data_IF_201555459344
#
_entry.id   IF_201555459344
#
_cell.length_a   1.000
_cell.length_b   1.000
_cell.length_c   1.000
_cell.angle_alpha   90.00
_cell.angle_beta   90.00
_cell.angle_gamma   90.00
#
_symmetry.space_group_name_H-M   'P 1'
#
loop_
_entity.id
_entity.type
_entity.pdbx_description
1 polymer ?
#
# COMPACT_ATOMS: atom_id res chain seq x y z
N UNK A 1 11.15 -18.51 12.35
CA UNK A 1 10.41 -18.17 12.66
C UNK A 1 9.73 -16.65 13.35
N UNK A 2 8.72 -16.23 12.28
CA UNK A 2 8.72 -14.80 13.12
C UNK A 2 7.27 -15.28 13.98
N UNK A 3 7.47 -14.66 15.12
CA UNK A 3 6.75 -14.87 16.48
C UNK A 3 5.97 -13.71 16.34
N UNK A 4 4.59 -13.96 16.26
CA UNK A 4 3.20 -12.85 15.91
C UNK A 4 3.09 -12.11 17.22
N UNK A 5 3.94 -12.63 18.24
CA UNK A 5 4.03 -11.84 19.51
C UNK A 5 4.48 -10.14 19.28
N UNK A 6 4.87 -9.82 18.84
CA UNK A 6 5.87 -8.86 18.07
C UNK A 6 4.70 -7.81 17.09
N UNK A 7 3.02 -8.26 16.72
CA UNK A 7 2.57 -7.73 15.65
C UNK A 7 2.02 -6.49 16.25
N UNK A 8 2.60 -5.65 15.85
CA UNK A 8 2.29 -3.88 15.98
C UNK A 8 1.31 -3.22 14.88
N UNK A 9 0.00 -3.21 14.68
CA UNK A 9 -0.52 -2.73 13.55
C UNK A 9 -0.87 -1.19 14.28
N UNK A 10 -0.09 -0.40 13.06
CA UNK A 10 -0.65 1.10 12.84
C UNK A 10 -1.58 1.67 11.96
N UNK A 11 -2.55 2.18 12.94
CA UNK A 11 -3.97 3.18 12.14
C UNK A 11 -3.44 4.40 11.71
N UNK A 12 -3.14 5.20 10.50
CA UNK A 12 -2.72 6.26 10.08
C UNK A 12 -1.24 6.53 10.72
N UNK A 13 -0.85 5.84 10.13
CA UNK A 13 0.94 5.89 10.97
C UNK A 13 1.23 7.52 10.65
N UNK A 14 2.09 7.62 11.77
CA UNK A 14 2.63 8.94 11.65
C UNK A 14 4.30 8.55 11.85
N UNK A 15 5.35 9.58 11.74
CA UNK A 15 6.69 9.34 11.17
C UNK A 15 7.03 9.11 12.71
N UNK A 16 6.80 8.73 13.73
CA UNK A 16 7.45 8.14 15.24
C UNK A 16 6.90 6.67 14.92
N UNK A 17 5.95 6.02 14.09
CA UNK A 17 5.84 4.41 14.59
C UNK A 17 6.49 4.20 13.05
N UNK A 18 6.90 4.47 12.29
CA UNK A 18 8.05 3.74 11.12
C UNK A 18 9.04 3.11 11.78
N UNK A 19 9.77 3.95 13.16
CA UNK A 19 10.89 2.97 13.71
C UNK A 19 10.53 1.65 14.03
N UNK A 20 9.23 1.74 14.15
CA UNK A 20 8.54 0.04 14.62
C UNK A 20 8.19 -0.97 13.78
N UNK A 21 7.59 -0.16 12.22
CA UNK A 21 7.32 -0.65 11.65
C UNK A 21 8.47 -1.10 10.27
N UNK A 22 9.76 -0.30 9.90
CA UNK A 22 10.68 -0.95 8.98
C UNK A 22 11.84 -1.46 10.80
N UNK A 23 12.32 -2.67 10.11
CA UNK A 23 13.22 -3.27 11.10
C UNK A 23 14.48 -2.75 10.38
N UNK A 24 15.38 -3.87 9.64
CA UNK A 24 16.34 -3.59 8.62
C UNK A 24 16.31 -3.45 7.64
N UNK A 25 15.30 -3.36 7.00
CA UNK A 25 14.99 -2.94 5.61
C UNK A 25 13.74 -2.08 5.43
N UNK A 26 13.10 -1.15 4.82
CA UNK A 26 12.13 -0.31 4.59
C UNK A 26 11.03 -1.33 4.09
N UNK A 27 10.59 -2.09 4.89
CA UNK A 27 9.87 -2.83 4.07
C UNK A 27 8.54 -3.18 5.19
N UNK A 28 7.50 -2.57 4.29
CA UNK A 28 6.12 -3.03 5.07
C UNK A 28 5.43 -3.25 4.60
N UNK A 29 3.80 -3.66 4.99
CA UNK A 29 3.24 -4.08 4.46
C UNK A 29 1.38 -3.73 4.99
N UNK A 30 0.19 -3.77 4.67
CA UNK A 30 -0.46 -2.80 5.11
C UNK A 30 -1.81 -3.18 4.12
N UNK A 31 -3.06 -2.24 4.34
CA UNK A 31 -4.33 -2.07 3.66
C UNK A 31 -4.75 -0.65 3.41
N UNK A 32 -5.57 -0.34 2.32
CA UNK A 32 -6.03 0.70 2.00
C UNK A 32 -7.51 1.03 2.47
N UNK A 33 -8.20 1.41 3.37
CA UNK A 33 -9.03 1.47 3.55
C UNK A 33 -9.92 2.37 2.46
N UNK A 34 -11.35 1.81 2.60
CA UNK A 34 -12.34 2.88 1.27
C UNK A 34 -11.75 4.58 1.82
N UNK A 35 -12.10 4.80 3.04
CA UNK A 35 -12.02 5.96 3.13
C UNK A 35 -10.81 6.83 3.10
N UNK A 36 -9.51 5.98 2.56
CA UNK A 36 -8.25 6.66 2.40
C UNK A 36 -7.35 6.37 4.15
N UNK A 37 -7.92 5.69 5.07
CA UNK A 37 -7.11 5.80 6.33
C UNK A 37 -6.20 4.11 5.77
N UNK A 38 -5.02 3.74 6.65
CA UNK A 38 -4.37 3.00 6.37
C UNK A 38 -3.91 2.21 7.65
N UNK A 39 -4.42 0.72 7.53
CA UNK A 39 -3.34 -0.08 8.50
C UNK A 39 -2.25 -0.60 8.06
N UNK A 40 -1.31 -0.42 8.77
CA UNK A 40 -0.05 -0.48 8.66
C UNK A 40 0.67 -1.84 9.45
N UNK A 41 2.05 -2.31 8.99
CA UNK A 41 2.59 -3.16 9.81
C UNK A 41 4.12 -3.25 9.25
N UNK A 42 5.21 -4.48 10.05
CA UNK A 42 6.30 -4.76 9.28
C UNK A 42 5.99 -5.63 8.20
N UNK A 43 6.75 -5.87 7.38
CA UNK A 43 7.06 -6.25 5.82
C UNK A 43 6.92 -7.37 5.68
N UNK A 44 7.73 -8.13 6.70
CA UNK A 44 8.32 -9.50 7.08
C UNK A 44 6.65 -10.58 7.57
N UNK A 45 5.93 -9.75 8.50
CA UNK A 45 4.32 -10.40 8.21
C UNK A 45 3.36 -10.53 7.17
N UNK A 46 3.25 -11.99 6.70
CA UNK A 46 2.26 -11.88 5.44
C UNK A 46 1.32 -11.43 6.01
N UNK A 47 0.43 -10.76 5.00
CA UNK A 47 -1.35 -10.13 5.21
C UNK A 47 -1.78 -11.49 5.56
N UNK A 48 -1.91 -12.48 5.28
CA UNK A 48 -2.63 -13.73 5.50
C UNK A 48 -2.62 -14.05 7.47
N UNK A 49 -1.66 -13.63 7.74
CA UNK A 49 -0.99 -13.89 9.12
C UNK A 49 -2.37 -13.06 10.08
N UNK A 50 -2.20 -11.83 9.22
CA UNK A 50 -3.07 -10.41 9.98
C UNK A 50 -4.00 -10.21 9.60
N UNK A 51 -4.76 -10.65 8.40
CA UNK A 51 -5.97 -10.71 8.51
C UNK A 51 -7.03 -11.24 9.21
N UNK A 52 -6.84 -12.18 10.01
CA UNK A 52 -7.78 -12.42 11.11
C UNK A 52 -7.99 -11.59 12.19
N UNK A 53 -7.21 -10.88 12.64
CA UNK A 53 -6.87 -9.79 13.76
C UNK A 53 -7.68 -8.50 13.25
N UNK A 54 -7.89 -8.21 12.10
CA UNK A 54 -8.29 -6.70 11.61
C UNK A 54 -9.85 -7.10 10.97
N UNK A 55 -10.75 -6.16 11.62
CA UNK A 55 -11.67 -6.79 11.40
C UNK A 55 -12.21 -6.05 9.74
N UNK A 56 -11.42 -4.72 9.70
CA UNK A 56 -11.83 -3.88 8.15
C UNK A 56 -11.35 -4.27 7.05
N UNK A 57 -11.76 -4.31 5.74
CA UNK A 57 -11.28 -4.43 4.60
C UNK A 57 -10.57 -3.69 3.55
N UNK A 58 -9.70 -3.76 3.12
CA UNK A 58 -9.29 -3.14 2.02
C UNK A 58 -8.66 -3.30 0.51
N UNK A 59 -7.66 -2.42 0.22
CA UNK A 59 -6.61 -2.36 -1.25
C UNK A 59 -5.40 -2.91 -0.22
N UNK A 60 -5.03 -4.37 -0.41
CA UNK A 60 -3.91 -4.84 0.03
C UNK A 60 -2.57 -4.01 -0.75
N UNK A 61 -1.94 -3.64 0.22
CA UNK A 61 -0.30 -2.94 -0.50
C UNK A 61 1.19 -3.69 0.16
N UNK A 62 2.49 -3.51 -0.40
CA UNK A 62 3.61 -3.90 0.10
C UNK A 62 4.48 -2.67 -0.29
N UNK A 63 5.10 -1.71 0.78
CA UNK A 63 6.49 -0.83 0.57
C UNK A 63 7.57 -1.52 0.66
N UNK A 64 8.00 -1.57 -0.77
CA UNK A 64 9.52 -2.05 -0.03
C UNK A 64 10.32 -1.21 -0.78
N UNK A 65 11.72 -0.75 0.05
CA UNK A 65 12.44 0.50 -0.24
C UNK A 65 11.32 2.01 -1.30
N UNK A 66 11.37 1.74 -2.66
CA UNK A 66 11.37 2.93 -3.43
C UNK A 66 10.20 2.53 -4.21
N UNK A 67 9.37 1.28 -4.22
CA UNK A 67 8.37 0.38 -4.73
C UNK A 67 7.57 0.44 -3.60
N UNK A 68 6.00 1.09 -4.48
CA UNK A 68 4.95 0.72 -3.50
C UNK A 68 3.91 -0.21 -4.65
N UNK A 69 3.76 -1.57 -4.00
CA UNK A 69 2.75 -2.49 -4.85
C UNK A 69 1.69 -2.61 -4.13
N UNK A 70 0.64 -2.45 -5.21
CA UNK A 70 -0.75 -2.63 -4.97
C UNK A 70 -1.53 -3.69 -5.12
N UNK A 71 -2.17 -4.64 -4.17
CA UNK A 71 -2.75 -5.91 -4.57
C UNK A 71 -4.31 -5.30 -4.97
N UNK A 72 -4.33 -4.96 -6.76
CA UNK A 72 -5.73 -5.14 -6.84
C UNK A 72 -6.98 -6.00 -6.77
N UNK A 73 -8.01 -5.90 -5.93
CA UNK A 73 -8.94 -6.77 -5.67
C UNK A 73 -10.38 -6.81 -6.27
N UNK A 74 -11.03 -5.92 -6.87
CA UNK A 74 -11.72 -5.85 -7.81
C UNK A 74 -12.51 -4.45 -7.63
N UNK A 75 -11.94 -3.21 -7.62
CA UNK A 75 -12.09 -1.99 -7.60
C UNK A 75 -11.92 -1.54 -9.11
N UNK A 76 -12.76 -0.25 -8.73
CA UNK A 76 -12.16 0.36 -10.08
C UNK A 76 -10.88 1.12 -9.97
N UNK A 77 -10.16 1.56 -10.71
CA UNK A 77 -8.88 2.31 -11.17
C UNK A 77 -9.15 3.59 -10.51
N UNK A 78 -10.33 3.96 -10.65
CA UNK A 78 -10.88 5.68 -10.38
C UNK A 78 -10.52 5.24 -8.59
N UNK A 79 -11.25 4.30 -7.73
CA UNK A 79 -11.39 4.09 -6.95
C UNK A 79 -10.23 3.62 -6.17
N UNK A 80 -9.35 3.20 -6.69
CA UNK A 80 -7.95 2.82 -6.67
C UNK A 80 -6.83 4.25 -6.20
N UNK A 81 -7.08 4.61 -7.37
CA UNK A 81 -6.23 6.30 -7.22
C UNK A 81 -6.93 7.34 -5.90
N UNK A 82 -8.21 7.22 -5.83
CA UNK A 82 -8.31 7.83 -4.34
C UNK A 82 -8.33 7.40 -3.18
N UNK A 83 -8.11 6.39 -3.28
CA UNK A 83 -7.36 5.88 -1.80
C UNK A 83 -6.05 6.26 -1.65
N UNK A 84 -5.57 6.15 -2.53
CA UNK A 84 -4.16 6.33 -2.89
C UNK A 84 -3.81 7.82 -2.41
N UNK A 85 -4.62 8.58 -3.29
CA UNK A 85 -4.47 10.23 -3.14
C UNK A 85 -5.05 10.48 -1.82
N UNK A 86 -5.58 10.36 -1.05
CA UNK A 86 -6.33 10.54 0.30
C UNK A 86 -5.50 9.92 1.35
N UNK A 87 -4.70 8.85 1.04
CA UNK A 87 -4.00 8.23 1.95
C UNK A 87 -2.52 8.88 2.01
N UNK A 88 -2.20 9.79 1.05
CA UNK A 88 -1.11 10.57 0.79
C UNK A 88 -0.37 10.84 2.29
N UNK A 89 -0.77 11.45 3.01
CA UNK A 89 -0.07 12.05 4.40
C UNK A 89 0.01 10.87 4.67
N UNK A 90 -0.25 9.60 4.65
CA UNK A 90 0.16 8.28 5.42
C UNK A 90 1.58 7.57 5.11
N UNK A 91 1.42 7.76 3.44
CA UNK A 91 2.57 7.28 2.33
C UNK A 91 3.52 8.15 3.29
N UNK A 92 3.76 9.71 2.55
CA UNK A 92 4.97 10.59 3.28
C UNK A 92 5.38 10.31 4.77
N UNK A 93 4.68 10.23 5.37
CA UNK A 93 4.87 9.91 7.24
C UNK A 93 5.43 8.03 6.90
N UNK A 94 5.15 6.85 5.85
CA UNK A 94 5.83 5.88 5.79
C UNK A 94 7.52 6.34 4.91
N UNK A 95 7.77 7.72 4.78
CA UNK A 95 8.85 8.52 4.07
C UNK A 95 9.03 7.60 2.17
N UNK A 96 7.40 7.42 1.77
CA UNK A 96 7.98 6.59 0.11
C UNK A 96 7.87 7.87 -0.53
N UNK A 97 9.23 7.58 -0.94
CA UNK A 97 9.56 8.84 -2.38
C UNK A 97 8.70 9.24 -3.18
N UNK A 98 8.97 10.48 -3.60
CA UNK A 98 8.22 11.51 -4.64
C UNK A 98 8.44 10.62 -6.19
N UNK A 99 9.73 9.95 -6.03
CA UNK A 99 9.96 9.37 -7.34
C UNK A 99 9.84 7.90 -7.45
N UNK A 100 8.98 6.96 -6.48
CA UNK A 100 9.06 5.89 -5.99
C UNK A 100 8.02 5.71 -7.07
N UNK A 101 8.20 4.21 -7.50
CA UNK A 101 7.53 3.89 -8.49
C UNK A 101 6.28 2.98 -7.70
N UNK A 102 4.88 2.90 -8.45
CA UNK A 102 3.95 2.39 -8.05
C UNK A 102 3.91 1.07 -9.19
N UNK A 103 3.37 -0.07 -8.31
CA UNK A 103 2.87 -1.31 -9.19
C UNK A 103 1.69 -1.94 -8.58
N UNK A 104 0.21 -2.09 -9.86
CA UNK A 104 -0.22 -2.04 -9.46
C UNK A 104 -0.65 -4.07 -10.05
N UNK A 105 -0.41 -5.09 -8.93
CA UNK A 105 -0.36 -6.40 -9.41
C UNK A 105 -2.01 -6.39 -8.95
N UNK A 106 -2.42 -7.20 -10.39
CA UNK A 106 -4.02 -7.51 -10.76
C UNK A 106 -4.19 -9.27 -10.37
N UNK A 107 -2.84 -9.99 -10.56
CA UNK A 107 -2.69 -11.14 -10.62
C UNK A 107 -2.84 -11.92 -8.97
N UNK A 108 -2.76 -11.57 -8.38
CA UNK A 108 -2.64 -11.52 -7.00
C UNK A 108 -4.32 -12.37 -6.58
N UNK A 109 -5.20 -11.61 -6.69
CA UNK A 109 -6.42 -11.73 -6.10
C UNK A 109 -7.53 -11.92 -7.39
N UNK A 110 -7.15 -11.35 -8.22
CA UNK A 110 -8.00 -11.73 -9.98
C UNK A 110 -7.51 -12.46 -11.03
N UNK A 111 -6.72 -13.32 -10.62
CA UNK A 111 -6.02 -13.93 -11.42
C UNK A 111 -5.87 -13.47 -13.13
N UNK A 112 -5.64 -12.55 -13.40
CA UNK A 112 -5.85 -11.75 -14.80
C UNK A 112 -4.51 -10.35 -14.42
N UNK A 113 -4.37 -10.30 -15.36
CA UNK A 113 -2.86 -9.61 -16.00
C UNK A 113 -2.95 -8.55 -16.72
N UNK A 114 -2.80 -7.84 -15.98
CA UNK A 114 -3.15 -6.23 -16.63
C UNK A 114 -1.89 -5.26 -16.40
N UNK A 115 -1.41 -4.78 -17.88
CA UNK A 115 -0.27 -3.54 -17.50
C UNK A 115 -0.49 -2.69 -17.19
N UNK A 116 0.55 -1.34 -16.48
CA UNK A 116 -0.13 -0.35 -16.47
C UNK A 116 1.26 0.43 -16.97
N UNK A 117 1.11 1.95 -17.31
CA UNK A 117 2.64 2.56 -17.48
C UNK A 117 3.09 2.32 -16.26
N UNK A 118 4.50 2.94 -16.73
CA UNK A 118 5.22 3.14 -15.08
C UNK A 118 4.52 4.53 -14.76
N UNK A 119 4.33 4.80 -13.48
CA UNK A 119 3.56 5.58 -12.37
C UNK A 119 4.36 5.34 -11.35
N UNK A 120 4.97 7.39 -11.33
CA UNK A 120 5.73 7.56 -9.99
C UNK A 120 4.26 8.24 -9.25
N UNK A 121 5.04 8.57 -8.20
CA UNK A 121 4.01 8.67 -6.80
C UNK A 121 3.93 9.92 -6.88
N UNK A 122 4.77 11.07 -7.02
CA UNK A 122 4.07 12.41 -7.61
C UNK A 122 3.07 12.59 -8.45
N UNK A 123 2.89 11.94 -9.39
CA UNK A 123 2.44 11.99 -11.15
C UNK A 123 1.12 11.72 -10.45
N UNK A 124 0.00 11.00 -9.37
CA UNK A 124 -1.00 10.74 -8.55
C UNK A 124 -1.85 12.17 -8.14
N UNK A 125 -0.60 13.07 -8.43
CA UNK A 125 -1.14 14.28 -7.42
C UNK A 125 -1.55 15.50 -8.71
N UNK A 126 -0.68 15.28 -9.85
CA UNK A 126 -0.97 15.90 -10.77
C UNK A 126 -2.33 16.27 -11.34
N UNK A 127 -2.38 17.59 -11.83
CA UNK A 127 -3.89 17.91 -12.60
C UNK A 127 -4.14 16.85 -13.60
N UNK A 128 -4.94 16.35 -13.64
CA UNK A 128 -6.01 15.33 -14.63
C UNK A 128 -5.01 13.97 -14.83
N UNK A 129 -4.19 13.77 -13.90
CA UNK A 129 -3.76 12.60 -14.10
C UNK A 129 -4.82 11.37 -14.18
N UNK A 130 -4.76 10.46 -14.97
CA UNK A 130 -5.79 9.23 -14.12
C UNK A 130 -4.81 7.97 -14.80
N UNK A 131 -4.85 6.71 -13.27
CA UNK A 131 -4.66 5.91 -13.57
C UNK A 131 -5.45 4.94 -13.93
N UNK A 132 -5.30 4.49 -15.70
CA UNK A 132 -5.36 3.75 -16.50
C UNK A 132 -4.60 2.42 -16.53
N UNK A 133 -4.91 0.94 -17.05
CA UNK A 133 -4.20 -0.14 -17.88
C UNK A 133 -4.05 0.67 -19.01
N UNK A 134 -2.89 -0.31 -19.62
CA UNK A 134 -2.36 -0.08 -21.39
C UNK A 134 -3.90 -0.57 -21.53
N UNK A 135 -4.25 -0.07 -22.98
CA UNK A 135 -5.09 -0.86 -24.15
C UNK A 135 -4.90 -2.47 -24.18
#
# INVERSE_FOLDING_TARGET
>A
MSNLDDLFLYTNPTRRDVKNIYREEKYARGILLKNGDMIVWNGDIMHTKVMPFITETGVHFSLFNDKLEICWQFESWAEIQRRLVAAKPYFDNLEFPEDGRIVIDTRYYTHTDVSFPEIRYYQLFEEGFELAPLE
#
